data_IF_546857816975
#
_entry.id   IF_546857816975
#
_cell.length_a   1.000
_cell.length_b   1.000
_cell.length_c   1.000
_cell.angle_alpha   90.00
_cell.angle_beta   90.00
_cell.angle_gamma   90.00
#
_symmetry.space_group_name_H-M   'P 1'
#
loop_
_entity.id
_entity.type
_entity.pdbx_description
1 polymer ?
#
# COMPACT_ATOMS: atom_id res chain seq x y z
N UNK A 1 -10.59 2.03 -10.13
CA UNK A 1 -11.22 2.00 -8.24
C UNK A 1 -10.20 1.11 -7.29
N UNK A 2 -10.44 -0.51 -8.12
CA UNK A 2 -9.56 -1.71 -7.70
C UNK A 2 -8.46 -1.20 -6.96
N UNK A 3 -7.59 -0.31 -8.08
CA UNK A 3 -6.24 -0.02 -7.66
C UNK A 3 -5.95 0.71 -6.68
N UNK A 4 -6.68 1.88 -6.74
CA UNK A 4 -6.86 3.28 -5.93
C UNK A 4 -6.88 2.32 -4.33
N UNK A 5 -8.10 1.54 -4.42
CA UNK A 5 -8.83 0.76 -2.68
C UNK A 5 -7.14 0.07 -2.54
N UNK A 6 -7.27 -1.06 -3.22
CA UNK A 6 -5.75 -2.22 -2.53
C UNK A 6 -4.92 -1.09 -2.39
N UNK A 7 -4.20 -0.23 -3.54
CA UNK A 7 -3.15 0.04 -3.05
C UNK A 7 -3.09 1.13 -2.02
N UNK A 8 -4.11 1.77 -1.33
CA UNK A 8 -4.30 2.91 -0.09
C UNK A 8 -4.44 1.78 1.31
N UNK A 9 -5.02 1.00 1.31
CA UNK A 9 -4.81 -0.65 2.18
C UNK A 9 -3.59 -0.98 2.32
N UNK A 10 -2.81 -1.33 0.99
CA UNK A 10 -1.60 -2.35 1.37
C UNK A 10 -0.58 -1.06 1.83
N UNK A 11 -0.64 -0.28 1.16
CA UNK A 11 0.34 0.92 1.30
C UNK A 11 0.59 1.22 2.71
N UNK A 12 -0.61 1.91 3.26
CA UNK A 12 -1.12 1.95 4.77
C UNK A 12 -0.35 0.71 5.64
N UNK A 13 -0.66 -0.53 5.18
CA UNK A 13 0.11 -1.18 5.75
C UNK A 13 1.51 -1.78 5.96
N UNK A 14 1.74 -1.00 5.08
CA UNK A 14 3.46 -1.66 4.64
C UNK A 14 4.30 -0.07 5.38
N UNK A 15 3.95 0.88 6.05
CA UNK A 15 4.13 2.13 6.39
C UNK A 15 4.54 2.21 7.69
N UNK A 16 6.01 2.26 8.14
CA UNK A 16 6.45 2.40 9.93
C UNK A 16 5.67 2.90 10.45
N UNK A 17 4.69 4.11 10.23
CA UNK A 17 3.69 5.19 10.90
C UNK A 17 2.66 4.26 10.83
N UNK A 18 2.23 3.62 10.10
CA UNK A 18 0.75 2.86 10.36
C UNK A 18 0.73 1.56 10.91
N UNK A 19 1.85 1.00 10.31
CA UNK A 19 1.50 -1.15 10.69
C UNK A 19 1.68 -0.96 12.13
N UNK A 20 0.46 -1.48 12.43
CA UNK A 20 0.25 -2.07 13.98
C UNK A 20 1.49 -2.78 14.26
N UNK A 21 2.30 -3.40 13.79
CA UNK A 21 3.51 -4.38 14.28
C UNK A 21 4.98 -4.56 13.22
N UNK A 22 5.93 -5.10 13.34
CA UNK A 22 6.47 -5.69 12.34
C UNK A 22 6.63 -5.92 11.41
N UNK A 23 5.67 -7.06 11.93
CA UNK A 23 5.37 -8.50 11.14
C UNK A 23 4.48 -7.92 9.94
N UNK A 24 3.51 -7.37 10.64
CA UNK A 24 2.49 -6.75 9.28
C UNK A 24 3.26 -6.03 7.97
N UNK A 25 4.12 -4.83 8.89
CA UNK A 25 4.70 -4.25 7.65
C UNK A 25 5.74 -5.07 6.80
N UNK A 26 6.45 -5.96 7.47
CA UNK A 26 7.10 -6.90 6.85
C UNK A 26 6.76 -7.81 5.36
N UNK A 27 5.25 -8.65 6.01
CA UNK A 27 4.19 -8.86 4.95
C UNK A 27 3.76 -8.09 3.65
N UNK A 28 3.09 -6.77 4.25
CA UNK A 28 3.05 -5.73 3.23
C UNK A 28 4.44 -5.64 2.38
N UNK A 29 5.03 -5.37 2.56
CA UNK A 29 6.33 -5.26 1.86
C UNK A 29 6.91 -6.50 1.46
N UNK A 30 6.72 -7.45 1.80
CA UNK A 30 6.82 -8.50 1.02
C UNK A 30 6.10 -8.49 -0.23
N UNK A 31 4.66 -8.35 -0.12
CA UNK A 31 3.82 -8.61 -1.36
C UNK A 31 4.02 -7.88 -1.82
N UNK A 32 4.83 -6.10 -1.92
CA UNK A 32 4.62 -5.13 -2.89
C UNK A 32 5.60 -5.44 -3.51
N UNK A 33 7.45 -6.11 -2.92
CA UNK A 33 7.65 -6.56 -3.46
C UNK A 33 8.12 -7.80 -5.21
N UNK A 34 6.91 -8.70 -4.14
CA UNK A 34 6.55 -9.49 -4.93
C UNK A 34 5.57 -9.41 -6.18
N UNK A 35 4.63 -8.68 -6.01
CA UNK A 35 4.01 -7.43 -7.02
C UNK A 35 4.89 -7.20 -8.05
N UNK A 36 6.46 -6.39 -8.08
CA UNK A 36 6.99 -6.21 -8.80
C UNK A 36 7.55 -7.08 -9.25
N UNK A 37 8.22 -8.35 -8.92
CA UNK A 37 8.80 -9.08 -9.35
C UNK A 37 8.06 -10.13 -10.48
N UNK A 38 7.03 -9.43 -10.37
CA UNK A 38 6.27 -10.34 -11.47
C UNK A 38 5.84 -8.90 -12.76
N UNK A 39 6.45 -8.90 -13.93
CA UNK A 39 5.36 -7.74 -14.86
C UNK A 39 4.32 -8.19 -15.49
N UNK A 40 3.39 -7.26 -15.08
CA UNK A 40 2.17 -7.07 -15.46
C UNK A 40 1.79 -7.47 -16.44
N UNK A 41 2.42 -7.90 -17.82
CA UNK A 41 2.47 -8.62 -19.13
C UNK A 41 2.40 -10.08 -18.53
N UNK A 42 2.86 -10.65 -17.45
CA UNK A 42 3.16 -12.10 -17.97
C UNK A 42 1.58 -11.98 -17.03
N UNK A 43 1.13 -11.37 -16.26
CA UNK A 43 0.26 -11.47 -15.14
C UNK A 43 -0.74 -11.76 -16.02
N UNK A 44 -0.91 -10.57 -17.65
CA UNK A 44 -2.15 -10.68 -18.27
C UNK A 44 -2.49 -11.76 -19.01
N UNK A 45 -0.90 -12.21 -19.74
CA UNK A 45 -0.63 -13.64 -20.77
C UNK A 45 -1.65 -14.84 -19.53
N UNK A 46 -1.11 -14.80 -18.63
CA UNK A 46 -1.76 -16.11 -17.58
C UNK A 46 -3.02 -15.84 -17.41
N UNK A 47 -3.84 -14.79 -17.17
CA UNK A 47 -5.12 -14.71 -17.35
C UNK A 47 -6.06 -14.62 -18.01
N UNK A 48 -5.44 -14.32 -19.06
CA UNK A 48 -5.73 -14.79 -20.78
C UNK A 48 -6.00 -16.44 -21.17
N UNK A 49 -5.00 -16.94 -20.59
CA UNK A 49 -4.96 -18.16 -21.22
C UNK A 49 -5.88 -18.74 -19.62
N UNK A 50 -6.24 -18.64 -18.86
CA UNK A 50 -7.21 -19.33 -17.73
C UNK A 50 -8.80 -18.61 -18.16
N UNK A 51 -8.94 -17.81 -18.48
CA UNK A 51 -10.13 -16.31 -18.65
C UNK A 51 -10.71 -16.55 -20.28
N UNK A 52 -9.60 -16.57 -21.02
CA UNK A 52 -9.92 -16.27 -22.24
C UNK A 52 -10.20 -14.92 -22.11
N UNK A 53 -9.65 -14.75 -23.93
CA UNK A 53 -9.26 -13.34 -24.59
C UNK A 53 -10.46 -11.99 -23.89
N UNK A 54 -10.68 -11.53 -22.98
CA UNK A 54 -11.29 -10.28 -22.62
C UNK A 54 -10.33 -9.19 -21.79
N UNK A 55 -11.26 -8.26 -21.61
CA UNK A 55 -11.30 -6.98 -20.93
C UNK A 55 -11.31 -7.32 -19.51
N UNK A 56 -11.43 -8.38 -18.81
CA UNK A 56 -11.34 -8.41 -17.64
C UNK A 56 -9.70 -8.69 -17.10
N UNK A 57 -9.66 -9.70 -17.83
CA UNK A 57 -7.84 -10.20 -17.79
C UNK A 57 -7.50 -9.15 -17.47
N UNK A 58 -7.18 -8.09 -19.12
CA UNK A 58 -6.09 -6.64 -18.64
C UNK A 58 -6.70 -5.41 -17.62
N UNK A 59 -7.68 -5.70 -17.62
CA UNK A 59 -8.53 -4.53 -15.88
C UNK A 59 -7.50 -5.18 -14.97
N UNK A 60 -7.43 -6.24 -14.59
CA UNK A 60 -6.95 -7.20 -13.14
C UNK A 60 -5.47 -6.97 -13.03
N UNK A 61 -5.14 -7.82 -14.48
CA UNK A 61 -3.45 -7.20 -14.64
C UNK A 61 -3.15 -6.28 -14.42
N UNK A 62 -3.73 -5.21 -14.69
CA UNK A 62 -3.01 -3.40 -14.56
C UNK A 62 -3.30 -3.35 -13.11
N UNK A 63 -4.46 -3.62 -12.53
CA UNK A 63 -5.02 -3.62 -11.44
C UNK A 63 -3.91 -3.98 -10.41
N UNK A 64 -3.53 -4.93 -10.69
CA UNK A 64 -2.61 -5.58 -9.38
C UNK A 64 -0.98 -4.72 -9.77
N UNK A 65 -0.74 -4.79 -11.04
CA UNK A 65 0.55 -3.81 -11.12
C UNK A 65 0.47 -2.91 -10.42
N UNK A 66 -0.76 -1.58 -10.49
CA UNK A 66 -1.22 -0.74 -10.47
C UNK A 66 -1.03 -0.80 -8.72
N UNK A 67 -1.67 -1.73 -8.37
CA UNK A 67 -1.59 -2.01 -6.51
C UNK A 67 0.12 -1.88 -6.38
N UNK A 68 0.98 -2.41 -7.10
CA UNK A 68 2.31 -2.69 -6.37
C UNK A 68 3.35 -1.27 -6.77
N UNK A 69 2.86 -0.59 -7.42
CA UNK A 69 3.18 0.83 -8.00
C UNK A 69 2.97 1.44 -6.76
N UNK A 70 1.61 1.88 -6.80
CA UNK A 70 1.28 3.03 -5.98
C UNK A 70 1.14 3.10 -4.31
N UNK A 71 0.95 1.42 -3.51
CA UNK A 71 0.96 0.94 -2.70
C UNK A 71 2.27 1.38 -1.92
N UNK A 72 3.50 1.14 -2.51
CA UNK A 72 4.65 1.70 -2.38
C UNK A 72 5.00 3.01 -2.11
N UNK A 73 4.70 3.57 -3.08
CA UNK A 73 3.88 5.31 -2.79
C UNK A 73 3.84 5.96 -2.00
N UNK A 74 2.45 5.65 -1.63
CA UNK A 74 1.49 5.50 -0.32
C UNK A 74 2.65 4.88 0.93
N UNK A 75 3.36 3.62 0.96
CA UNK A 75 3.87 3.46 1.76
C UNK A 75 5.44 4.39 2.34
N UNK A 76 6.12 5.18 1.44
CA UNK A 76 7.27 5.64 1.03
C UNK A 76 6.29 7.21 1.52
N UNK A 77 5.67 7.41 1.17
CA UNK A 77 5.03 8.93 1.30
C UNK A 77 4.66 8.86 3.03
N UNK A 78 4.03 7.77 3.27
CA UNK A 78 4.02 7.68 4.96
C UNK A 78 4.89 7.69 5.64
N UNK A 79 5.76 7.37 5.33
CA UNK A 79 7.15 7.43 6.08
C UNK A 79 8.07 8.31 6.07
N UNK A 80 8.07 9.42 5.40
CA UNK A 80 8.01 10.87 4.73
C UNK A 80 7.73 11.66 5.79
N UNK A 81 6.84 11.19 6.12
CA UNK A 81 6.03 12.59 7.43
C UNK A 81 6.32 13.01 8.52
N UNK A 82 6.81 13.94 8.78
CA UNK A 82 7.77 15.34 9.50
C UNK A 82 7.06 14.29 10.73
N UNK A 83 8.12 13.85 11.82
CA UNK A 83 7.80 13.56 13.05
C UNK A 83 7.57 14.65 14.04
N UNK A 84 8.02 16.05 13.71
CA UNK A 84 7.45 16.80 14.42
C UNK A 84 5.72 17.33 15.17
N UNK A 85 4.70 17.14 14.16
CA UNK A 85 3.37 17.15 14.14
C UNK A 85 3.03 15.39 15.38
N UNK A 86 3.43 14.37 15.27
CA UNK A 86 3.62 13.40 16.35
C UNK A 86 4.42 13.37 17.13
N UNK A 87 5.67 13.91 17.52
CA UNK A 87 5.92 14.41 18.75
C UNK A 87 5.16 15.01 20.00
N UNK A 88 4.65 16.54 19.04
CA UNK A 88 4.04 17.13 19.89
C UNK A 88 2.59 16.75 20.24
N UNK A 89 1.74 15.49 19.45
CA UNK A 89 0.14 15.00 20.30
C UNK A 89 0.96 13.95 20.95
N UNK A 90 2.56 13.32 20.75
CA UNK A 90 2.74 12.50 21.71
C UNK A 90 2.84 13.20 23.11
N UNK A 91 3.47 14.10 23.04
CA UNK A 91 4.09 14.96 24.13
C UNK A 91 2.38 15.51 25.13
N UNK A 92 1.45 16.02 24.27
CA UNK A 92 0.11 16.16 24.83
C UNK A 92 -0.39 14.66 25.52
N UNK A 93 0.09 14.16 25.76
CA UNK A 93 -0.71 12.74 25.76
C UNK A 93 -1.30 11.84 25.23
N UNK A 94 -1.83 12.11 23.80
CA UNK A 94 -2.57 11.51 22.70
C UNK A 94 -2.30 9.79 22.64
N UNK A 95 -2.88 9.04 22.38
CA UNK A 95 -2.96 7.68 21.68
C UNK A 95 -2.61 7.72 20.77
N UNK A 96 -1.84 6.22 20.03
CA UNK A 96 -1.55 5.80 18.93
C UNK A 96 -2.45 6.42 17.62
N UNK A 97 -3.70 5.75 17.44
CA UNK A 97 -4.64 6.08 16.86
C UNK A 97 -5.12 7.52 16.74
N UNK A 98 -4.74 8.46 17.75
CA UNK A 98 -5.43 9.84 17.79
C UNK A 98 -4.25 10.60 16.69
N UNK A 99 -2.57 9.90 16.83
CA UNK A 99 -1.30 10.68 16.45
C UNK A 99 -1.65 10.04 15.05
N UNK A 100 -1.71 8.86 14.55
CA UNK A 100 -2.52 8.68 13.29
C UNK A 100 -3.33 9.39 12.70
N UNK A 101 -4.56 9.71 13.20
CA UNK A 101 -6.16 10.17 12.28
C UNK A 101 -5.37 11.54 12.62
N UNK A 102 -4.51 12.64 13.28
CA UNK A 102 -4.51 13.81 13.41
C UNK A 102 -3.04 14.38 12.91
N UNK A 103 -2.19 13.76 12.33
CA UNK A 103 -0.87 13.68 11.83
C UNK A 103 -0.74 13.10 10.88
N UNK A 104 -0.96 11.38 10.68
CA UNK A 104 -0.62 10.76 9.28
C UNK A 104 -1.39 10.78 8.58
N UNK A 105 -3.16 10.66 8.56
CA UNK A 105 -3.91 10.70 7.49
C UNK A 105 -3.99 12.10 6.78
N UNK A 106 -3.84 13.07 7.64
CA UNK A 106 -4.01 14.23 6.54
C UNK A 106 -3.44 14.73 5.62
N UNK A 107 -1.70 14.59 5.99
CA UNK A 107 -0.74 14.67 5.19
C UNK A 107 -0.81 13.42 3.80
#
# INVERSE_FOLDING_TARGET
>A
LLTLAGSAVIGALAARNVAPGPGIRGAARLVLVAVRGVPELILAIVLIVISGLGMQAGTIALAVGGMGLLGKLVADSLEEVDPGPERALTATGATRPQVLAAATLPQ
#
